data_IF_828386962546
#
_entry.id   IF_828386962546
#
_cell.length_a   1.000
_cell.length_b   1.000
_cell.length_c   1.000
_cell.angle_alpha   90.00
_cell.angle_beta   90.00
_cell.angle_gamma   90.00
#
_symmetry.space_group_name_H-M   'P 1'
#
loop_
_entity.id
_entity.type
_entity.pdbx_description
1 polymer ?
#
# COMPACT_ATOMS: atom_id res chain seq x y z
N UNK A 1 -10.80 63.15 -1.53
CA UNK A 1 -11.88 62.93 -0.30
C UNK A 1 -12.84 62.48 0.24
N UNK A 2 -13.06 61.36 0.84
CA UNK A 2 -12.28 60.78 2.36
C UNK A 2 -12.07 59.84 2.10
N UNK A 3 -11.15 58.93 2.92
CA UNK A 3 -10.84 58.22 3.39
C UNK A 3 -12.08 57.24 4.98
N UNK A 4 -12.14 56.29 4.67
CA UNK A 4 -12.75 55.34 6.16
C UNK A 4 -12.14 54.45 6.45
N UNK A 5 -11.29 54.12 7.17
CA UNK A 5 -10.17 52.94 8.14
C UNK A 5 -11.33 51.69 8.23
N UNK A 6 -11.09 50.69 8.07
CA UNK A 6 -11.28 49.90 8.77
C UNK A 6 -10.01 49.29 9.37
N UNK A 7 -10.15 49.32 10.45
CA UNK A 7 -8.80 48.18 11.56
C UNK A 7 -9.68 46.83 11.29
N UNK A 8 -9.34 46.03 10.72
CA UNK A 8 -9.56 44.47 11.07
C UNK A 8 -8.35 44.03 12.01
N UNK A 9 -8.48 43.99 12.71
CA UNK A 9 -7.56 43.13 14.20
C UNK A 9 -7.55 41.75 13.58
N UNK A 10 -6.19 41.35 13.11
CA UNK A 10 -5.98 39.64 12.54
C UNK A 10 -5.47 39.26 13.73
N UNK A 11 -6.45 38.33 14.51
CA UNK A 11 -6.35 38.05 15.91
C UNK A 11 -5.00 36.33 15.49
N UNK A 12 -3.47 36.61 15.58
CA UNK A 12 -2.83 35.45 15.60
C UNK A 12 -3.31 34.60 16.35
N UNK A 13 -3.54 33.74 15.69
CA UNK A 13 -4.07 32.22 16.48
C UNK A 13 -2.92 31.28 16.36
N UNK A 14 -2.11 31.08 17.46
CA UNK A 14 -0.89 30.46 17.65
C UNK A 14 -1.38 28.96 17.48
N UNK A 15 -1.07 28.66 15.98
CA UNK A 15 -1.07 27.16 15.88
C UNK A 15 0.02 26.13 16.83
N UNK A 16 -0.35 26.30 17.97
CA UNK A 16 0.48 25.23 18.80
C UNK A 16 0.32 23.50 17.94
N UNK A 17 1.20 23.87 17.13
CA UNK A 17 1.77 22.47 16.04
C UNK A 17 2.56 21.40 17.56
N UNK A 18 1.35 20.89 17.39
CA UNK A 18 1.56 19.43 18.15
C UNK A 18 2.41 18.81 17.69
N UNK A 19 3.87 18.53 17.93
CA UNK A 19 4.67 18.05 16.88
C UNK A 19 4.50 16.32 17.94
N UNK A 20 3.69 15.97 18.11
CA UNK A 20 3.70 14.62 18.23
C UNK A 20 4.64 13.57 17.01
N UNK A 21 5.53 13.07 17.28
CA UNK A 21 6.65 11.96 16.35
C UNK A 21 5.19 11.19 15.73
N UNK A 22 5.19 11.79 14.15
CA UNK A 22 4.70 10.54 12.94
C UNK A 22 5.30 9.26 13.37
N UNK A 23 4.58 8.03 13.36
CA UNK A 23 5.10 7.04 13.49
C UNK A 23 5.79 6.91 11.67
N UNK A 24 7.22 6.48 11.80
CA UNK A 24 7.79 6.79 10.42
C UNK A 24 7.16 5.87 10.10
N UNK A 25 7.02 5.42 8.41
CA UNK A 25 6.21 5.24 7.22
C UNK A 25 6.72 3.75 7.11
N UNK A 26 8.04 3.76 7.36
CA UNK A 26 8.61 2.00 7.24
C UNK A 26 8.32 0.93 8.76
N UNK A 27 8.20 2.16 9.45
CA UNK A 27 8.09 1.41 10.81
C UNK A 27 7.11 -0.03 10.71
N UNK A 28 6.91 -1.51 11.48
CA UNK A 28 6.31 -2.07 11.29
C UNK A 28 5.58 -2.26 12.55
N UNK A 29 5.85 -1.93 13.64
CA UNK A 29 5.79 -2.04 14.90
C UNK A 29 4.78 -1.16 15.27
N UNK A 30 3.71 -0.86 14.54
CA UNK A 30 2.73 0.04 14.84
C UNK A 30 1.30 -0.89 13.75
N UNK A 31 0.13 0.19 14.19
CA UNK A 31 -0.44 -0.47 13.89
C UNK A 31 -1.25 0.17 12.54
N UNK A 32 -1.08 -0.59 11.35
CA UNK A 32 -1.27 0.28 9.54
C UNK A 32 -1.27 -0.53 8.42
N UNK A 33 -1.92 -0.40 7.44
CA UNK A 33 -2.41 -1.34 6.41
C UNK A 33 -0.65 -0.93 5.63
N UNK A 34 -0.25 -1.79 5.46
CA UNK A 34 1.14 -1.69 4.57
C UNK A 34 0.45 -1.56 3.30
N UNK A 35 -0.22 -2.78 2.78
CA UNK A 35 -0.60 -2.70 1.57
C UNK A 35 -1.93 -3.16 1.30
N UNK A 36 -2.74 -3.03 -0.01
CA UNK A 36 -3.68 -3.37 -0.14
C UNK A 36 -3.86 -3.93 -1.63
N UNK A 37 -4.39 -5.71 -1.82
CA UNK A 37 -4.20 -5.57 -2.81
C UNK A 37 -5.23 -6.34 -3.44
N UNK A 38 -5.32 -6.57 -4.76
CA UNK A 38 -6.90 -6.59 -5.26
C UNK A 38 -5.94 -8.20 -6.28
N UNK A 39 -6.44 -9.67 -6.61
CA UNK A 39 -6.01 -10.51 -7.04
C UNK A 39 -7.26 -10.93 -8.09
N UNK A 40 -6.44 -10.96 -9.43
CA UNK A 40 -5.37 -9.90 -10.23
C UNK A 40 -6.22 -8.54 -10.07
N UNK A 41 -4.94 -7.34 -10.37
CA UNK A 41 -5.42 -6.04 -9.96
C UNK A 41 -6.17 -6.04 -11.43
N UNK A 42 -6.15 -6.29 -12.42
CA UNK A 42 -6.93 -5.61 -13.28
C UNK A 42 -7.56 -7.08 -14.30
N UNK A 43 -8.88 -6.89 -14.09
CA UNK A 43 -10.01 -8.29 -14.69
C UNK A 43 -10.44 -7.40 -15.79
N UNK A 44 -10.57 -8.45 -17.03
CA UNK A 44 -11.15 -8.23 -18.15
C UNK A 44 -13.01 -8.96 -17.80
N UNK A 45 -13.86 -7.99 -18.82
CA UNK A 45 -15.27 -8.30 -18.59
C UNK A 45 -15.55 -9.84 -18.36
N UNK A 46 -16.63 -9.62 -17.17
CA UNK A 46 -16.71 -11.27 -16.12
C UNK A 46 -16.14 -11.83 -15.58
N UNK A 47 -14.33 -11.37 -15.87
CA UNK A 47 -13.70 -12.16 -14.45
C UNK A 47 -13.83 -11.69 -13.42
N UNK A 48 -13.06 -12.00 -12.37
CA UNK A 48 -13.11 -11.95 -11.53
C UNK A 48 -12.07 -11.54 -10.50
N UNK A 49 -11.88 -10.41 -9.16
CA UNK A 49 -10.52 -10.51 -8.58
C UNK A 49 -10.97 -10.69 -6.93
N UNK A 50 -10.19 -10.75 -5.87
CA UNK A 50 -10.07 -10.77 -4.76
C UNK A 50 -9.59 -10.07 -3.87
N UNK A 51 -10.10 -9.10 -2.98
CA UNK A 51 -9.32 -7.87 -1.45
C UNK A 51 -8.68 -8.53 -0.73
N UNK A 52 -7.31 -8.34 -0.62
CA UNK A 52 -6.42 -8.72 0.99
C UNK A 52 -5.45 -7.55 0.73
N UNK A 53 -5.35 -7.81 2.46
CA UNK A 53 -4.29 -6.18 2.45
C UNK A 53 -3.13 -6.81 3.51
N UNK A 54 -1.70 -6.29 3.65
CA UNK A 54 -1.18 -6.62 4.25
C UNK A 54 -0.98 -5.73 5.36
N UNK A 55 -0.92 -6.29 6.94
CA UNK A 55 -1.63 -4.96 7.73
C UNK A 55 -1.02 -5.57 9.21
N UNK A 56 0.04 -4.40 9.78
CA UNK A 56 1.14 -4.98 10.64
C UNK A 56 0.48 -4.27 12.15
N UNK A 57 0.62 -4.89 13.07
CA UNK A 57 -0.04 -4.26 14.55
C UNK A 57 1.36 -4.17 15.18
N UNK A 58 1.27 -3.60 16.47
CA UNK A 58 1.96 -3.49 17.40
C UNK A 58 2.69 -4.15 18.14
N UNK A 59 3.37 -5.10 18.20
CA UNK A 59 4.56 -6.28 19.27
C UNK A 59 3.55 -7.67 18.72
N UNK A 60 2.99 -7.16 17.11
CA UNK A 60 2.63 -8.42 16.13
C UNK A 60 2.99 -8.50 15.00
N UNK A 61 3.29 -9.87 14.41
CA UNK A 61 3.93 -10.54 12.93
C UNK A 61 3.08 -9.26 12.19
N UNK A 62 3.50 -8.93 11.05
CA UNK A 62 2.46 -9.00 9.50
C UNK A 62 1.65 -9.67 9.14
N UNK A 63 0.53 -9.35 9.06
CA UNK A 63 -0.42 -10.38 8.74
C UNK A 63 -1.25 -10.43 7.13
N UNK A 64 -1.51 -11.33 6.82
CA UNK A 64 -2.44 -11.25 5.32
C UNK A 64 -3.99 -11.31 5.87
N UNK A 65 -4.97 -10.27 5.97
CA UNK A 65 -6.17 -10.39 5.85
C UNK A 65 -7.10 -9.81 4.95
N UNK A 66 -8.33 -10.66 4.69
CA UNK A 66 -9.75 -9.46 3.93
C UNK A 66 -10.21 -8.22 4.72
N UNK A 67 -10.51 -7.68 3.94
CA UNK A 67 -10.97 -6.60 4.66
C UNK A 67 -12.82 -6.35 5.73
N UNK A 68 -12.60 -6.35 6.72
CA UNK A 68 -13.86 -6.39 7.30
C UNK A 68 -15.07 -5.77 6.69
N UNK A 69 -14.49 -4.68 5.62
CA UNK A 69 -15.73 -4.02 5.28
C UNK A 69 -15.17 -3.64 3.55
N UNK A 70 -15.88 -3.72 2.53
CA UNK A 70 -14.94 -3.34 1.28
C UNK A 70 -16.46 -2.26 0.69
N UNK A 71 -16.42 -1.28 0.57
CA UNK A 71 -17.48 -0.54 -0.59
C UNK A 71 -16.42 0.08 -1.93
N UNK A 72 -17.41 0.14 -3.03
CA UNK A 72 -17.19 1.26 -4.16
C UNK A 72 -17.34 2.63 -3.98
N UNK A 73 -16.50 3.08 -3.89
CA UNK A 73 -16.21 4.76 -4.18
C UNK A 73 -16.34 5.29 -5.54
N UNK A 74 -15.89 4.61 -6.41
CA UNK A 74 -16.29 5.55 -7.88
C UNK A 74 -15.50 4.00 -8.23
N UNK A 75 -16.74 4.54 -9.91
CA UNK A 75 -17.35 4.94 -10.19
C UNK A 75 -19.01 4.24 -9.52
N UNK A 76 -20.02 4.82 -8.78
CA UNK A 76 -20.91 4.81 -8.06
C UNK A 76 -21.79 3.66 -9.17
N UNK A 77 -22.04 4.24 -10.04
CA UNK A 77 -23.02 3.05 -11.05
C UNK A 77 -22.26 1.68 -11.14
N UNK A 78 -20.88 1.39 -11.03
CA UNK A 78 -20.72 -0.02 -10.21
C UNK A 78 -20.29 -0.93 -9.34
N UNK A 79 -21.38 -0.07 -8.37
CA UNK A 79 -21.42 -0.22 -6.63
C UNK A 79 -22.10 -2.07 -6.66
N UNK A 80 -22.52 -2.42 -7.57
CA UNK A 80 -23.00 -3.83 -7.51
C UNK A 80 -22.27 -4.82 -7.93
N UNK A 81 -20.89 -4.38 -8.53
CA UNK A 81 -20.08 -5.36 -9.05
C UNK A 81 -18.94 -5.69 -7.43
N UNK A 82 -19.41 -5.35 -6.65
CA UNK A 82 -18.17 -5.63 -5.21
C UNK A 82 -19.27 -6.33 -4.72
N UNK A 83 -19.03 -7.79 -4.14
CA UNK A 83 -19.78 -8.72 -2.61
C UNK A 83 -19.00 -9.41 -2.03
N UNK A 84 -19.51 -9.77 -1.02
CA UNK A 84 -19.20 -10.90 -0.03
C UNK A 84 -19.26 -12.23 -0.66
N UNK A 85 -18.28 -12.60 -1.09
CA UNK A 85 -18.73 -14.07 -1.02
C UNK A 85 -17.91 -15.41 -0.59
N UNK A 86 -18.16 -16.23 0.23
CA UNK A 86 -17.48 -17.19 1.10
C UNK A 86 -16.54 -16.86 1.61
N UNK A 87 -16.66 -16.16 2.58
CA UNK A 87 -15.68 -14.73 3.44
C UNK A 87 -14.88 -14.01 2.86
N UNK A 88 -14.28 -14.01 1.28
CA UNK A 88 -14.05 -12.75 0.78
C UNK A 88 -14.52 -11.94 0.35
N UNK A 89 -14.29 -10.50 0.12
CA UNK A 89 -14.66 -9.30 -0.74
C UNK A 89 -14.17 -9.82 -2.37
N UNK A 90 -15.46 -9.51 -3.21
CA UNK A 90 -14.53 -9.99 -4.73
C UNK A 90 -15.27 -9.38 -5.75
N UNK A 91 -14.80 -8.89 -6.29
CA UNK A 91 -15.01 -7.63 -7.39
C UNK A 91 -15.56 -8.87 -8.28
N UNK A 92 -16.39 -9.08 -9.06
CA UNK A 92 -16.90 -9.28 -10.62
C UNK A 92 -17.14 -8.66 -11.56
N UNK A 93 -15.91 -8.24 -12.53
CA UNK A 93 -16.15 -7.01 -13.81
C UNK A 93 -17.37 -7.36 -14.39
N UNK A 94 -17.90 -6.27 -14.96
CA UNK A 94 -19.46 -6.25 -15.49
C UNK A 94 -19.12 -7.08 -17.19
N UNK A 95 -20.31 -6.63 -17.76
CA UNK A 95 -20.36 -6.63 -19.14
C UNK A 95 -19.90 -5.06 -19.93
N UNK A 96 -19.13 -5.82 -21.21
CA UNK A 96 -18.53 -4.80 -21.72
C UNK A 96 -19.71 -3.25 -21.99
N UNK A 97 -20.62 -3.29 -22.51
CA UNK A 97 -21.25 -2.31 -22.31
C UNK A 97 -21.75 -1.67 -21.48
N UNK A 98 -21.86 -2.53 -19.91
CA UNK A 98 -21.76 -1.61 -18.90
C UNK A 98 -20.25 -1.15 -18.61
N UNK A 99 -19.29 -1.21 -19.05
CA UNK A 99 -17.69 -0.97 -18.79
C UNK A 99 -17.69 0.26 -19.79
N UNK A 100 -18.46 0.42 -21.35
CA UNK A 100 -18.73 1.23 -22.07
C UNK A 100 -19.23 2.49 -21.26
N UNK A 101 -20.30 2.30 -20.36
CA UNK A 101 -21.03 3.17 -19.69
C UNK A 101 -20.44 4.03 -18.85
N UNK A 102 -19.93 3.32 -18.03
CA UNK A 102 -18.46 3.67 -16.81
C UNK A 102 -17.30 4.69 -17.61
N UNK A 103 -16.74 3.97 -18.49
CA UNK A 103 -16.10 4.89 -19.05
C UNK A 103 -16.50 6.18 -19.66
N UNK A 104 -17.59 5.92 -20.20
CA UNK A 104 -18.45 7.89 -20.20
C UNK A 104 -18.90 8.55 -19.43
N UNK A 105 -18.86 8.00 -18.37
CA UNK A 105 -19.21 8.30 -16.81
C UNK A 105 -18.14 9.08 -16.16
N UNK A 106 -16.72 8.88 -16.31
CA UNK A 106 -15.68 8.88 -16.11
C UNK A 106 -14.96 9.80 -16.88
N UNK A 107 -15.48 9.90 -18.52
CA UNK A 107 -14.67 10.55 -19.60
C UNK A 107 -13.17 10.26 -19.84
N UNK A 108 -13.63 8.96 -19.62
CA UNK A 108 -12.63 7.83 -20.69
C UNK A 108 -12.16 7.52 -21.96
N UNK A 109 -11.19 7.34 -22.70
CA UNK A 109 -10.87 7.32 -24.21
C UNK A 109 -11.61 5.57 -24.13
N UNK A 110 -12.36 5.74 -25.53
CA UNK A 110 -13.02 4.50 -25.67
C UNK A 110 -11.58 3.18 -25.19
N UNK A 111 -12.21 2.24 -25.25
CA UNK A 111 -11.37 0.90 -24.50
C UNK A 111 -9.86 1.05 -23.31
N UNK A 112 -10.14 2.31 -22.77
CA UNK A 112 -9.18 2.21 -21.52
C UNK A 112 -9.63 1.43 -20.48
N UNK A 113 -9.08 0.84 -19.37
CA UNK A 113 -9.30 0.14 -17.99
C UNK A 113 -10.30 1.53 -17.46
N UNK A 114 -11.59 0.74 -17.22
CA UNK A 114 -12.61 1.39 -15.78
C UNK A 114 -11.48 1.45 -14.26
N UNK A 115 -11.52 2.49 -13.65
CA UNK A 115 -10.58 2.23 -12.31
C UNK A 115 -12.01 2.42 -11.31
N UNK A 116 -12.22 1.30 -11.34
CA UNK A 116 -13.06 0.93 -9.66
C UNK A 116 -12.28 1.41 -8.53
N UNK A 117 -12.17 2.29 -7.92
CA UNK A 117 -12.26 2.55 -6.34
C UNK A 117 -12.95 2.43 -5.45
N UNK A 118 -12.07 1.37 -4.42
CA UNK A 118 -12.96 0.81 -3.47
C UNK A 118 -12.58 0.82 -2.43
N UNK A 119 -13.10 1.40 -1.26
CA UNK A 119 -12.62 1.61 0.31
C UNK A 119 -12.82 0.95 1.07
N UNK A 120 -11.68 0.24 1.61
CA UNK A 120 -12.03 -1.15 2.36
C UNK A 120 -11.26 -0.01 3.90
N UNK A 121 -11.71 -1.17 4.85
CA UNK A 121 -11.47 -1.05 6.32
C UNK A 121 -11.04 -2.31 7.23
N UNK A 122 -9.83 -2.26 7.74
CA UNK A 122 -9.63 -3.20 8.56
C UNK A 122 -9.19 -2.86 10.25
N UNK A 123 -8.96 -3.90 11.21
CA UNK A 123 -8.64 -3.50 12.55
C UNK A 123 -9.94 -2.50 13.33
N UNK A 124 -11.47 -3.64 13.28
CA UNK A 124 -12.32 -2.84 14.28
C UNK A 124 -12.84 -1.50 13.14
N UNK A 125 -12.43 -1.01 12.03
CA UNK A 125 -12.82 0.22 11.10
C UNK A 125 -11.58 1.12 11.23
N UNK A 126 -10.60 0.78 12.12
CA UNK A 126 -9.74 2.04 12.10
C UNK A 126 -8.69 2.41 11.63
N UNK A 127 -8.24 1.44 10.49
CA UNK A 127 -7.75 1.76 9.45
C UNK A 127 -8.20 1.43 8.18
N UNK A 128 -8.10 2.83 7.48
CA UNK A 128 -8.94 2.81 6.04
C UNK A 128 -7.80 2.76 4.96
N UNK A 129 -8.20 2.76 3.87
CA UNK A 129 -7.47 2.67 2.33
C UNK A 129 -8.35 2.43 1.53
N UNK A 130 -8.08 3.49 0.01
CA UNK A 130 -8.87 2.69 -0.78
C UNK A 130 -7.75 1.96 -1.80
N UNK A 131 -8.69 1.15 -2.59
CA UNK A 131 -7.39 0.35 -3.82
C UNK A 131 -8.52 0.30 -4.84
N UNK A 132 -8.14 0.27 -6.31
CA UNK A 132 -7.84 0.38 -7.17
C UNK A 132 -8.11 -0.51 -7.56
N UNK A 133 -8.89 -1.30 -8.63
CA UNK A 133 -9.26 -2.42 -9.50
C UNK A 133 -9.53 -2.10 -11.04
N UNK A 134 -8.59 -2.31 -11.35
CA UNK A 134 -8.90 -2.09 -13.08
C UNK A 134 -9.86 -2.69 -14.05
N UNK A 135 -10.71 -2.89 -14.83
CA UNK A 135 -12.36 -2.91 -15.31
C UNK A 135 -11.82 -3.36 -16.52
N UNK A 136 -11.86 -4.45 -17.35
CA UNK A 136 -11.84 -3.97 -18.66
C UNK A 136 -10.76 -4.75 -19.58
N UNK A 137 -9.29 -4.98 -18.92
CA UNK A 137 -8.30 -4.95 -19.41
C UNK A 137 -7.96 -6.52 -18.64
N UNK A 138 -6.88 -7.65 -18.61
CA UNK A 138 -6.03 -8.43 -17.50
C UNK A 138 -4.82 -8.06 -17.91
N UNK A 139 -4.21 -7.92 -16.64
CA UNK A 139 -2.71 -7.34 -16.29
C UNK A 139 -3.12 -8.27 -14.34
N UNK A 140 -1.39 -8.86 -14.80
CA UNK A 140 -1.07 -9.61 -13.70
C UNK A 140 -0.18 -8.35 -12.33
N UNK A 141 -0.10 -9.00 -11.11
CA UNK A 141 0.69 -8.21 -10.18
C UNK A 141 2.39 -7.60 -11.06
N UNK A 142 2.88 -6.95 -10.52
CA UNK A 142 4.88 -7.05 -10.69
C UNK A 142 5.24 -8.07 -10.16
N UNK A 143 6.48 -8.43 -10.95
CA UNK A 143 7.10 -9.41 -10.31
C UNK A 143 8.20 -8.89 -9.53
N UNK A 144 8.44 -9.39 -8.22
CA UNK A 144 9.69 -9.22 -7.36
C UNK A 144 10.52 -9.57 -7.82
N UNK A 145 11.39 -9.16 -8.79
CA UNK A 145 12.86 -9.62 -9.53
C UNK A 145 13.95 -8.98 -8.67
N UNK A 146 14.82 -10.19 -8.65
CA UNK A 146 16.94 -9.60 -8.15
C UNK A 146 16.46 -8.95 -6.64
N UNK A 147 15.91 -9.49 -5.89
CA UNK A 147 15.44 -9.15 -4.52
C UNK A 147 17.04 -9.68 -3.82
N UNK A 148 17.68 -8.45 -3.34
CA UNK A 148 19.60 -8.69 -2.81
C UNK A 148 18.57 -8.20 -1.68
N UNK A 149 19.74 -8.96 -0.36
CA UNK A 149 20.02 -8.69 1.00
C UNK A 149 21.13 -8.91 1.21
N UNK A 150 21.60 -7.86 1.56
CA UNK A 150 22.97 -7.98 1.99
C UNK A 150 24.04 -8.40 0.97
N UNK A 151 24.15 -8.59 -0.31
CA UNK A 151 24.28 -9.18 -1.66
C UNK A 151 24.16 -10.31 -1.68
N UNK A 152 22.89 -11.20 -1.11
CA UNK A 152 22.84 -11.99 -1.80
C UNK A 152 21.17 -12.45 -1.67
N UNK A 153 20.68 -13.20 -2.42
CA UNK A 153 19.34 -13.35 -2.93
C UNK A 153 18.07 -13.30 -2.00
N UNK A 154 17.10 -12.50 -1.40
CA UNK A 154 16.62 -12.80 -0.09
C UNK A 154 15.87 -14.13 0.06
N UNK A 155 15.62 -14.92 -1.02
CA UNK A 155 15.44 -16.23 -0.51
C UNK A 155 13.93 -16.06 -0.20
N UNK A 156 13.61 -17.22 0.82
CA UNK A 156 12.34 -17.21 1.78
C UNK A 156 12.81 -18.13 3.15
N UNK A 157 14.36 -17.66 3.41
CA UNK A 157 14.83 -18.55 4.37
C UNK A 157 14.90 -17.14 5.79
N UNK A 158 15.33 -17.50 6.83
CA UNK A 158 15.09 -16.14 7.57
C UNK A 158 16.43 -15.16 7.42
N UNK A 159 16.74 -13.78 8.15
CA UNK A 159 17.66 -13.17 7.70
C UNK A 159 18.32 -13.04 8.70
N UNK A 160 20.00 -12.71 8.63
CA UNK A 160 20.44 -12.40 9.78
C UNK A 160 21.55 -10.95 9.08
N UNK A 161 21.18 -9.92 10.28
CA UNK A 161 21.73 -8.63 9.99
C UNK A 161 22.37 -8.62 11.06
N UNK A 162 23.88 -8.04 10.69
CA UNK A 162 24.70 -7.57 12.13
C UNK A 162 24.12 -6.53 12.49
N UNK A 163 24.26 -6.27 13.68
CA UNK A 163 24.03 -5.19 14.37
C UNK A 163 25.35 -4.26 14.29
N UNK A 164 24.98 -2.83 14.03
CA UNK A 164 25.77 -1.37 14.16
C UNK A 164 26.71 -1.49 13.45
N UNK A 165 25.90 -2.17 11.55
CA UNK A 165 26.43 -2.11 10.20
C UNK A 165 24.61 -2.16 9.38
N UNK A 166 25.39 -1.27 8.77
CA UNK A 166 24.12 -0.96 7.01
C UNK A 166 24.44 -2.43 6.10
N UNK A 167 23.11 -3.26 6.27
CA UNK A 167 22.60 -4.18 5.53
C UNK A 167 21.87 -3.32 4.49
N UNK A 168 22.26 -3.42 3.06
CA UNK A 168 22.01 -3.06 2.28
C UNK A 168 21.27 -4.13 1.21
N UNK A 169 19.95 -2.98 0.86
CA UNK A 169 18.46 -3.87 0.71
C UNK A 169 18.00 -3.40 -1.16
N UNK A 170 18.37 -4.65 -2.05
CA UNK A 170 17.83 -3.82 -3.10
C UNK A 170 16.69 -4.90 -3.77
N UNK A 171 16.16 -3.95 -5.09
CA UNK A 171 15.48 -4.61 -5.54
C UNK A 171 15.52 -4.48 -6.91
N UNK A 172 15.31 -5.23 -8.14
CA UNK A 172 14.94 -4.56 -9.75
C UNK A 172 13.94 -3.96 -10.02
N UNK A 173 13.91 -2.72 -9.91
CA UNK A 173 12.51 -1.92 -9.96
C UNK A 173 13.29 -0.74 -10.13
N UNK A 174 12.52 -0.17 -11.42
CA UNK A 174 12.99 1.11 -11.55
C UNK A 174 11.81 1.96 -11.24
N UNK A 175 12.52 2.98 -10.27
CA UNK A 175 11.36 4.37 -9.68
C UNK A 175 10.46 5.07 -10.33
N UNK A 176 11.10 5.53 -11.62
CA UNK A 176 9.79 5.86 -12.63
C UNK A 176 8.85 5.42 -13.10
N UNK A 177 8.88 3.87 -12.79
CA UNK A 177 7.64 2.99 -13.35
C UNK A 177 7.28 2.03 -11.81
N UNK A 178 7.82 2.34 -10.64
CA UNK A 178 7.36 1.35 -9.79
C UNK A 178 7.12 2.17 -8.28
N UNK A 179 6.76 1.96 -7.45
CA UNK A 179 6.84 2.11 -5.90
C UNK A 179 6.73 1.43 -5.16
N UNK A 180 8.23 1.77 -4.86
CA UNK A 180 8.66 0.62 -3.55
C UNK A 180 8.38 1.16 -2.55
N UNK A 181 8.55 0.24 -1.41
CA UNK A 181 8.43 0.41 0.36
C UNK A 181 9.52 -0.73 1.02
N UNK A 182 10.39 -0.44 1.59
CA UNK A 182 10.63 -1.18 2.61
C UNK A 182 10.78 -1.17 3.94
N UNK A 183 10.12 -1.77 4.91
CA UNK A 183 9.39 -1.90 5.82
C UNK A 183 10.05 -2.65 7.46
N UNK A 184 10.33 -2.48 8.19
CA UNK A 184 11.05 -2.97 8.87
C UNK A 184 10.33 -3.00 10.68
N UNK A 185 10.17 -4.22 11.94
CA UNK A 185 10.34 -4.09 12.71
C UNK A 185 11.62 -4.32 14.15
N UNK A 186 12.95 -4.39 13.17
CA UNK A 186 14.13 -4.21 13.76
C UNK A 186 14.48 -3.54 12.96
N UNK A 187 15.06 -2.55 13.91
CA UNK A 187 15.99 -1.61 13.03
C UNK A 187 15.36 -0.26 12.53
N UNK A 188 16.29 0.84 12.25
CA UNK A 188 15.89 1.45 11.59
C UNK A 188 15.97 1.46 9.67
N UNK A 189 14.95 1.49 8.96
CA UNK A 189 15.19 1.66 7.41
C UNK A 189 15.19 3.38 7.18
N UNK A 190 16.09 3.34 5.87
CA UNK A 190 17.39 4.09 5.12
C UNK A 190 16.61 3.80 3.62
N UNK A 191 16.18 5.03 2.92
CA UNK A 191 15.86 5.61 1.84
C UNK A 191 15.06 4.02 1.42
N UNK A 192 13.61 4.14 2.44
CA UNK A 192 13.00 2.81 2.11
C UNK A 192 11.86 2.92 1.02
N UNK A 193 11.78 4.63 0.34
CA UNK A 193 10.83 4.03 -0.49
C UNK A 193 11.53 4.17 -1.94
N UNK A 194 12.71 3.82 -1.94
CA UNK A 194 14.02 3.93 -2.93
C UNK A 194 13.61 2.19 -3.10
N UNK A 195 14.28 1.51 -4.80
CA UNK A 195 14.49 0.31 -4.75
C UNK A 195 15.67 -0.15 -4.11
N UNK A 196 16.61 0.69 -3.97
CA UNK A 196 17.85 0.42 -2.88
C UNK A 196 17.93 1.51 -1.83
N UNK A 197 17.69 0.35 -0.56
CA UNK A 197 17.37 0.82 0.78
C UNK A 197 18.85 0.09 1.69
N UNK A 198 18.81 0.88 3.29
CA UNK A 198 19.67 -0.29 4.17
C UNK A 198 18.41 0.29 5.26
N UNK A 199 18.78 -1.35 6.06
CA UNK A 199 18.39 -1.29 7.84
C UNK A 199 19.77 -1.45 8.15
N UNK A 200 19.39 -0.13 9.47
CA UNK A 200 20.63 0.14 10.43
C UNK A 200 19.99 -0.70 12.11
N UNK A 201 20.58 -1.71 12.45
CA UNK A 201 19.93 -2.41 13.89
C UNK A 201 21.00 -1.72 15.15
N UNK A 202 20.49 -0.98 16.06
CA UNK A 202 21.39 -0.77 17.09
C UNK A 202 21.46 -1.48 18.48
N UNK A 203 22.47 -1.43 19.19
CA UNK A 203 22.65 -2.06 20.10
C UNK A 203 21.30 -2.80 20.86
N UNK A 204 20.83 -1.29 20.91
CA UNK A 204 19.33 -1.67 22.23
C UNK A 204 17.93 -1.66 21.20
N UNK A 205 18.01 -2.08 19.52
CA UNK A 205 16.97 -2.28 19.08
C UNK A 205 16.70 -4.00 19.24
N UNK A 206 15.67 -3.97 18.96
CA UNK A 206 14.66 -5.48 19.22
C UNK A 206 16.03 -6.54 18.30
N UNK A 207 16.15 -7.65 19.34
CA UNK A 207 17.06 -8.90 18.11
C UNK A 207 16.47 -10.00 17.28
N UNK A 208 14.73 -9.63 17.04
CA UNK A 208 14.17 -10.17 16.54
C UNK A 208 12.95 -9.58 15.51
N UNK A 209 12.21 -9.49 14.09
CA UNK A 209 11.64 -8.74 13.86
C UNK A 209 10.71 -9.18 12.67
N UNK A 210 10.76 -8.60 11.54
CA UNK A 210 9.96 -9.07 10.22
C UNK A 210 10.78 -7.47 9.72
N UNK A 211 11.12 -7.95 7.55
CA UNK A 211 11.83 -7.46 6.71
C UNK A 211 10.32 -7.36 6.06
N UNK A 212 9.58 -6.24 5.49
CA UNK A 212 8.57 -6.25 4.42
C UNK A 212 9.45 -5.65 3.44
N UNK A 213 9.35 -5.89 1.86
CA UNK A 213 9.17 -5.68 1.05
C UNK A 213 7.94 -5.40 0.03
N UNK A 214 7.10 -4.16 -0.48
CA UNK A 214 6.01 -4.00 -1.33
C UNK A 214 6.36 -3.42 -2.73
N UNK A 215 6.14 -3.85 -3.40
CA UNK A 215 6.30 -2.69 -4.62
C UNK A 215 4.59 -3.42 -5.57
N UNK A 216 4.77 -1.22 -5.97
CA UNK A 216 3.62 -0.97 -7.03
C UNK A 216 3.39 -0.57 -8.60
N UNK A 217 2.81 -0.76 -9.19
CA UNK A 217 2.77 -0.67 -10.45
C UNK A 217 1.25 0.23 -10.87
N UNK A 218 1.98 1.32 -12.20
CA UNK A 218 0.83 1.94 -12.65
C UNK A 218 -0.19 1.24 -13.17
N UNK A 219 -0.33 -0.13 -13.29
CA UNK A 219 -1.27 -0.89 -13.61
C UNK A 219 -2.14 -1.68 -12.33
N UNK A 220 -2.31 -0.79 -11.52
CA UNK A 220 -2.49 -1.18 -10.01
C UNK A 220 -2.00 -2.61 -9.52
N UNK A 221 -1.79 -2.72 -9.82
CA UNK A 221 -0.75 -4.42 -9.51
C UNK A 221 -0.28 -3.69 -8.11
N UNK A 222 0.27 -4.86 -6.85
CA UNK A 222 0.76 -4.72 -5.80
C UNK A 222 1.10 -6.26 -5.66
N UNK A 223 2.48 -6.17 -5.23
CA UNK A 223 3.42 -7.67 -4.48
C UNK A 223 4.20 -6.88 -3.42
N UNK A 224 4.36 -8.17 -2.64
CA UNK A 224 4.95 -8.09 -1.60
C UNK A 224 5.75 -9.36 -1.30
N UNK A 225 6.81 -9.12 -0.74
CA UNK A 225 7.23 -10.14 0.55
C UNK A 225 8.20 -9.88 1.64
N UNK A 226 7.90 -10.92 2.72
CA UNK A 226 7.93 -10.88 3.99
C UNK A 226 9.24 -11.95 4.25
N UNK A 227 9.90 -11.05 4.91
CA UNK A 227 11.19 -12.21 5.97
C UNK A 227 10.76 -12.08 7.09
N UNK A 228 11.27 -12.99 7.65
CA UNK A 228 12.27 -12.92 9.50
C UNK A 228 13.02 -12.33 9.40
N UNK A 229 13.42 -11.42 10.35
CA UNK A 229 14.70 -11.08 10.20
C UNK A 229 15.42 -11.59 11.86
N UNK A 230 16.71 -11.80 11.99
CA UNK A 230 17.74 -11.57 13.75
C UNK A 230 18.25 -11.14 13.57
N UNK A 231 19.06 -10.13 14.58
CA UNK A 231 19.87 -9.05 14.59
C UNK A 231 20.88 -9.65 15.51
N UNK A 232 22.20 -10.21 14.96
CA UNK A 232 23.54 -10.56 15.68
C UNK A 232 24.45 -9.18 16.14
#
# INVERSE_FOLDING_TARGET
MSSRLFALGLATLALVACTGDLDPQWQLDHDRIVAVRATPPSIASGAKSTIDGLIARVGDTVQIAGPEQATVVSPMSLADTLALEGGSWVVTAPSEDRLVAARAELELAAGAPVPLQIGVAYSGQTLLATKTVLLGAAADHPALTNVMINGAPGGTAEIVIGKLVDVPLSVEANDEDFDVAWLTSCGTMHDFDLPAAYVHVEDDDPTEGELVLVVRDAGAGVAWQRWTIRAE
#
